data_IF_254312110187
#
_entry.id   IF_254312110187
#
_cell.length_a   1.000
_cell.length_b   1.000
_cell.length_c   1.000
_cell.angle_alpha   90.00
_cell.angle_beta   90.00
_cell.angle_gamma   90.00
#
_symmetry.space_group_name_H-M   'P 1'
#
loop_
_entity.id
_entity.type
_entity.pdbx_description
1 polymer ?
#
# COMPACT_ATOMS: atom_id res chain seq x y z
N UNK A 1 1.51 -5.89 14.08
CA UNK A 1 0.10 -4.95 13.65
C UNK A 1 -0.06 -4.48 15.21
N UNK A 2 -0.56 -2.91 14.93
CA UNK A 2 -0.92 -2.01 16.40
C UNK A 2 -2.63 -2.84 16.24
N UNK A 3 -2.70 -2.62 17.63
CA UNK A 3 -4.20 -2.86 17.97
C UNK A 3 -4.12 -2.25 19.36
N UNK A 4 -5.75 -1.89 19.36
CA UNK A 4 -6.46 -1.62 20.05
C UNK A 4 -7.93 -1.84 20.68
N UNK A 5 -7.48 -2.00 22.19
CA UNK A 5 -9.01 -2.79 22.67
C UNK A 5 -10.47 -2.11 22.81
N UNK A 6 -11.23 -2.34 22.15
CA UNK A 6 -12.44 -1.56 22.36
C UNK A 6 -13.83 -1.99 21.53
N UNK A 7 -15.06 -1.32 21.67
CA UNK A 7 -16.38 -1.71 20.63
C UNK A 7 -16.06 -0.32 19.77
N UNK A 8 -15.78 -0.71 18.45
CA UNK A 8 -16.31 0.28 17.56
C UNK A 8 -17.29 -0.07 16.44
N UNK A 9 -18.10 0.77 16.04
CA UNK A 9 -18.78 0.55 15.05
C UNK A 9 -18.18 0.54 13.67
N UNK A 10 -18.48 -0.49 12.79
CA UNK A 10 -17.80 -0.82 11.30
C UNK A 10 -17.92 0.48 10.41
N UNK A 11 -19.43 0.82 10.25
CA UNK A 11 -20.00 1.78 9.13
C UNK A 11 -19.01 2.77 9.75
N UNK A 12 -19.63 3.32 10.62
CA UNK A 12 -19.25 4.72 11.23
C UNK A 12 -17.39 5.13 11.35
N UNK A 13 -16.73 4.12 11.32
CA UNK A 13 -15.87 3.85 12.11
C UNK A 13 -14.86 4.28 10.07
N UNK A 14 -15.33 3.78 9.45
CA UNK A 14 -15.16 3.35 7.64
C UNK A 14 -15.42 4.61 7.14
N UNK A 15 -16.86 5.02 7.62
CA UNK A 15 -17.44 6.41 7.05
C UNK A 15 -16.25 7.44 7.76
N UNK A 16 -15.81 7.56 8.76
CA UNK A 16 -14.70 8.62 9.66
C UNK A 16 -13.32 8.78 8.81
N UNK A 17 -12.82 7.13 8.66
CA UNK A 17 -11.27 6.86 7.99
C UNK A 17 -11.40 7.24 6.48
N UNK A 18 -12.80 7.14 6.13
CA UNK A 18 -12.86 7.91 4.23
C UNK A 18 -12.74 9.44 4.33
N UNK A 19 -13.28 9.68 4.69
CA UNK A 19 -13.65 11.18 5.27
C UNK A 19 -12.56 12.04 5.10
N UNK A 20 -11.26 11.32 6.22
CA UNK A 20 -10.09 11.93 6.43
C UNK A 20 -8.99 11.37 6.11
N UNK A 21 -8.70 10.51 5.23
CA UNK A 21 -8.05 9.64 4.57
C UNK A 21 -8.50 8.83 3.28
N UNK A 22 -9.31 9.67 2.27
CA UNK A 22 -9.68 9.68 1.08
C UNK A 22 -8.65 8.92 0.30
N UNK A 23 -9.34 7.58 -0.08
CA UNK A 23 -7.61 6.67 -1.28
C UNK A 23 -9.00 6.54 -2.46
N UNK A 24 -8.08 6.08 -3.58
CA UNK A 24 -8.48 5.54 -4.96
C UNK A 24 -9.37 3.90 -4.59
N UNK A 25 -8.34 2.99 -3.67
CA UNK A 25 -8.94 2.00 -2.80
C UNK A 25 -9.44 1.78 -2.03
N UNK A 26 -10.62 2.75 -1.62
CA UNK A 26 -11.71 2.37 -0.53
C UNK A 26 -12.54 1.21 -0.03
N UNK A 27 -12.74 0.62 0.99
CA UNK A 27 -13.24 -0.51 0.66
C UNK A 27 -13.69 -0.83 2.57
N UNK A 28 -15.10 -0.90 2.41
CA UNK A 28 -15.79 -1.67 3.53
C UNK A 28 -16.47 -3.78 3.22
N UNK A 29 -15.77 -4.42 3.85
CA UNK A 29 -16.39 -5.69 3.89
C UNK A 29 -16.41 -5.94 5.43
N UNK A 30 -17.71 -6.34 5.52
CA UNK A 30 -18.38 -7.28 6.72
C UNK A 30 -18.67 -8.37 6.73
N UNK A 31 -17.71 -9.34 7.03
CA UNK A 31 -17.89 -10.99 7.37
C UNK A 31 -18.23 -11.35 8.99
N UNK A 32 -19.30 -11.05 8.95
CA UNK A 32 -19.90 -11.50 10.55
C UNK A 32 -19.18 -10.57 11.43
N UNK A 33 -18.70 -10.85 12.23
CA UNK A 33 -17.81 -10.63 13.40
C UNK A 33 -16.28 -10.09 12.99
N UNK A 34 -15.81 -10.12 12.02
CA UNK A 34 -14.64 -9.31 11.14
C UNK A 34 -15.12 -8.63 9.94
N UNK A 35 -14.73 -7.46 10.66
CA UNK A 35 -14.91 -6.21 8.75
C UNK A 35 -13.67 -5.35 8.91
N UNK A 36 -13.23 -5.23 7.70
CA UNK A 36 -12.40 -4.32 6.89
C UNK A 36 -12.70 -3.32 6.35
N UNK A 37 -12.25 -2.19 7.13
CA UNK A 37 -12.08 -0.93 6.36
C UNK A 37 -10.74 -0.29 5.78
N UNK A 38 -10.81 -0.48 4.64
CA UNK A 38 -9.54 0.15 3.87
C UNK A 38 -9.53 1.49 3.48
N UNK A 39 -8.57 1.66 3.63
CA UNK A 39 -8.31 3.34 2.84
C UNK A 39 -7.30 3.41 1.75
N UNK A 40 -7.18 2.19 1.29
CA UNK A 40 -5.72 1.95 0.37
C UNK A 40 -4.99 3.01 -0.92
N UNK A 41 -4.17 3.13 -0.75
CA UNK A 41 -3.93 4.00 -1.74
C UNK A 41 -3.26 3.57 -3.38
N UNK A 42 -2.88 2.11 -3.08
CA UNK A 42 -2.00 1.24 -3.82
C UNK A 42 -2.20 0.15 -4.64
N UNK A 43 -2.92 0.33 -5.99
CA UNK A 43 -3.29 -0.81 -7.03
C UNK A 43 -1.91 -1.44 -6.64
N UNK A 44 -2.28 -3.21 -6.14
CA UNK A 44 -2.21 -4.41 -6.48
C UNK A 44 -1.76 -4.88 -7.80
N UNK A 45 -2.80 -5.17 -8.53
CA UNK A 45 -2.74 -5.67 -9.79
C UNK A 45 -4.20 -5.59 -10.60
N UNK A 46 -4.41 -4.86 -11.73
CA UNK A 46 -5.08 -5.16 -12.45
C UNK A 46 -5.32 -5.60 -13.81
N UNK A 47 -5.80 -6.71 -14.05
CA UNK A 47 -6.45 -7.15 -15.13
C UNK A 47 -7.48 -6.66 -16.00
N UNK A 48 -7.53 -6.15 -17.17
CA UNK A 48 -8.51 -5.99 -18.15
C UNK A 48 -8.66 -6.73 -19.11
N UNK A 49 -10.03 -6.67 -19.22
CA UNK A 49 -11.04 -7.54 -20.50
C UNK A 49 -10.40 -8.05 -21.73
N UNK A 50 -9.20 -6.59 -22.24
CA UNK A 50 -8.40 -6.14 -22.94
C UNK A 50 -6.82 -6.88 -23.05
N UNK A 51 -7.48 -8.16 -21.52
CA UNK A 51 -5.55 -8.30 -21.71
C UNK A 51 -5.03 -7.60 -21.50
N UNK A 52 -4.46 -6.37 -21.02
CA UNK A 52 -3.90 -5.44 -19.99
C UNK A 52 -4.11 -5.79 -18.83
N UNK A 53 -2.40 -6.13 -18.17
CA UNK A 53 -1.91 -6.29 -17.42
C UNK A 53 -1.58 -5.07 -16.39
N UNK A 54 -1.64 -4.62 -15.12
CA UNK A 54 -1.04 -3.48 -14.72
C UNK A 54 -0.95 -3.45 -13.05
N UNK A 55 0.71 -3.15 -12.47
CA UNK A 55 0.51 -2.84 -11.20
C UNK A 55 1.53 -1.49 -10.82
N UNK A 56 1.07 -0.85 -9.67
CA UNK A 56 1.08 0.50 -10.09
C UNK A 56 1.71 0.74 -8.63
N UNK A 57 3.09 -0.05 -8.04
CA UNK A 57 3.73 0.38 -6.92
C UNK A 57 3.95 1.87 -6.81
N UNK A 58 4.10 2.05 -5.28
CA UNK A 58 4.29 3.73 -4.52
C UNK A 58 5.36 3.30 -3.45
N UNK A 59 5.97 4.25 -3.86
CA UNK A 59 7.09 4.55 -2.80
C UNK A 59 7.40 6.24 -2.52
N UNK A 60 7.74 6.96 -1.67
CA UNK A 60 7.31 8.14 -1.38
C UNK A 60 6.24 8.94 -1.02
N UNK A 61 5.88 9.25 -0.05
CA UNK A 61 4.69 10.62 0.48
C UNK A 61 5.64 11.70 0.85
N UNK A 62 4.83 12.46 0.33
CA UNK A 62 4.46 14.10 0.93
C UNK A 62 3.26 14.60 1.35
N UNK A 63 2.98 15.10 2.71
CA UNK A 63 1.54 16.15 2.98
C UNK A 63 1.35 17.20 1.50
N UNK A 64 0.38 17.63 1.58
CA UNK A 64 0.26 19.01 0.70
C UNK A 64 0.87 19.90 1.77
N UNK A 65 1.47 21.03 0.73
CA UNK A 65 1.81 22.23 1.13
C UNK A 65 0.37 23.35 1.88
N UNK A 66 0.80 24.32 2.62
CA UNK A 66 0.10 25.14 3.28
C UNK A 66 -0.27 26.10 1.93
N UNK A 67 0.99 26.41 0.68
CA UNK A 67 0.80 27.25 -0.13
C UNK A 67 1.09 26.57 -1.27
N UNK A 68 0.70 27.29 -2.55
CA UNK A 68 0.89 26.63 -4.14
C UNK A 68 2.23 26.66 -4.05
N UNK A 69 3.35 27.49 -3.36
CA UNK A 69 4.86 27.43 -3.44
C UNK A 69 5.36 26.19 -3.04
N UNK A 70 5.27 26.01 -1.75
CA UNK A 70 5.62 24.86 -0.57
C UNK A 70 4.81 23.57 -1.09
N UNK A 71 3.59 23.49 -1.76
CA UNK A 71 3.27 22.33 -2.55
C UNK A 71 4.00 22.18 -3.36
N UNK A 72 4.37 22.75 -4.41
CA UNK A 72 5.24 22.39 -5.85
C UNK A 72 6.57 22.20 -5.23
N UNK A 73 7.13 22.70 -4.08
CA UNK A 73 8.43 22.46 -3.39
C UNK A 73 8.42 20.77 -3.01
N UNK A 74 7.24 20.64 -2.45
CA UNK A 74 7.22 18.83 -2.06
C UNK A 74 7.43 18.29 -2.87
N UNK A 75 6.55 18.77 -4.18
CA UNK A 75 6.39 17.78 -5.23
C UNK A 75 8.17 17.51 -6.22
N UNK A 76 8.73 18.62 -6.58
CA UNK A 76 9.62 18.80 -6.69
C UNK A 76 10.86 17.70 -6.20
N UNK A 77 10.86 17.80 -4.87
CA UNK A 77 11.82 17.60 -3.53
C UNK A 77 11.05 15.78 -3.55
N UNK A 78 10.26 15.24 -3.64
CA UNK A 78 9.70 13.74 -3.85
C UNK A 78 10.11 13.65 -5.03
N UNK A 79 10.08 14.38 -6.40
CA UNK A 79 10.40 13.77 -7.49
C UNK A 79 11.77 13.08 -7.68
N UNK A 80 12.97 14.03 -6.77
CA UNK A 80 14.37 14.26 -6.71
C UNK A 80 14.98 13.41 -5.89
N UNK A 81 14.20 12.69 -5.03
CA UNK A 81 14.32 12.31 -3.34
C UNK A 81 15.20 10.79 -4.16
N UNK A 82 16.56 10.57 -3.53
CA UNK A 82 17.55 9.65 -4.07
C UNK A 82 16.77 8.35 -3.38
N UNK A 83 16.55 7.88 -1.96
CA UNK A 83 16.34 6.84 -1.09
C UNK A 83 14.32 6.22 -2.04
N UNK A 84 13.71 7.29 -2.63
CA UNK A 84 12.15 7.09 -2.87
C UNK A 84 12.52 6.50 -4.18
N UNK A 85 13.23 6.74 -4.83
CA UNK A 85 13.55 6.52 -6.41
C UNK A 85 14.47 5.22 -5.93
N UNK A 86 15.00 4.97 -5.38
CA UNK A 86 15.77 3.71 -5.22
C UNK A 86 14.73 3.32 -4.86
N UNK A 87 14.15 2.80 -3.80
CA UNK A 87 13.27 1.94 -3.07
C UNK A 87 12.31 1.88 -4.16
N UNK A 88 11.40 2.09 -5.23
CA UNK A 88 10.59 2.48 -6.22
C UNK A 88 11.09 1.60 -7.44
N UNK A 89 12.46 2.17 -7.72
CA UNK A 89 13.01 1.00 -8.75
C UNK A 89 13.08 -0.23 -8.36
N UNK A 90 13.51 -0.79 -7.46
CA UNK A 90 13.86 -1.72 -6.85
C UNK A 90 12.30 -3.03 -6.69
N UNK A 91 10.96 -1.98 -6.27
CA UNK A 91 10.13 -2.40 -6.66
C UNK A 91 9.56 -2.96 -8.00
N UNK A 92 9.54 -1.55 -8.96
CA UNK A 92 9.35 -1.69 -10.28
C UNK A 92 9.82 -3.05 -10.67
N UNK A 93 11.20 -3.26 -10.71
CA UNK A 93 12.13 -4.38 -11.14
C UNK A 93 11.40 -5.87 -11.07
N UNK A 94 10.90 -5.89 -9.64
CA UNK A 94 10.17 -7.12 -8.54
C UNK A 94 9.50 -7.34 -9.55
N UNK A 95 8.23 -6.41 -9.82
CA UNK A 95 6.89 -6.12 -10.28
C UNK A 95 6.74 -6.38 -12.12
N UNK A 96 7.96 -6.03 -12.77
CA UNK A 96 8.39 -6.14 -13.90
C UNK A 96 8.51 -8.05 -14.27
N UNK A 97 9.37 -8.43 -13.07
CA UNK A 97 9.85 -10.02 -13.08
C UNK A 97 8.15 -10.78 -12.56
N UNK A 98 7.44 -10.34 -11.92
CA UNK A 98 6.08 -10.55 -11.02
C UNK A 98 4.68 -10.86 -12.68
N UNK A 99 5.07 -9.86 -13.57
CA UNK A 99 4.27 -9.65 -14.49
C UNK A 99 5.17 -10.30 -15.81
N UNK A 100 6.39 -10.46 -15.78
CA UNK A 100 6.47 -11.33 -16.88
C UNK A 100 6.58 -13.25 -16.11
N UNK A 101 5.85 -13.55 -15.58
CA UNK A 101 5.17 -15.13 -15.28
C UNK A 101 4.19 -15.34 -16.22
N UNK A 102 3.52 -14.29 -16.41
CA UNK A 102 2.17 -13.92 -17.29
C UNK A 102 1.77 -13.39 -18.20
N UNK A 103 2.85 -12.72 -18.48
CA UNK A 103 3.26 -12.04 -19.92
C UNK A 103 3.49 -12.34 -21.04
N UNK A 104 3.19 -12.02 -22.03
CA UNK A 104 3.73 -11.96 -23.76
C UNK A 104 5.05 -11.99 -23.92
N UNK A 105 6.18 -12.32 -24.00
CA UNK A 105 7.42 -12.32 -24.16
C UNK A 105 7.84 -10.80 -24.69
N UNK A 106 8.65 -9.90 -24.02
CA UNK A 106 9.12 -8.93 -25.03
C UNK A 106 7.40 -7.75 -24.55
N UNK A 107 7.00 -7.45 -23.78
CA UNK A 107 5.16 -7.08 -23.59
C UNK A 107 5.24 -6.12 -22.14
N UNK A 108 6.66 -6.43 -21.25
CA UNK A 108 6.54 -5.90 -19.81
C UNK A 108 7.33 -4.43 -20.44
N UNK A 109 6.36 -3.54 -20.08
CA UNK A 109 7.00 -2.05 -20.43
C UNK A 109 6.65 -1.47 -18.40
N UNK A 110 7.98 -0.71 -18.76
CA UNK A 110 7.58 0.37 -17.00
C UNK A 110 7.67 1.87 -17.47
N UNK A 111 6.25 1.63 -17.22
CA UNK A 111 6.02 3.90 -17.99
C UNK A 111 5.97 4.56 -16.86
N UNK A 112 6.29 5.81 -17.04
CA UNK A 112 5.87 6.79 -16.22
C UNK A 112 6.36 6.41 -14.56
N UNK A 113 7.56 5.79 -14.69
CA UNK A 113 8.13 5.76 -13.79
C UNK A 113 8.44 7.08 -12.96
N UNK A 114 8.44 6.85 -11.45
CA UNK A 114 8.72 8.02 -10.41
C UNK A 114 8.05 9.65 -10.81
N UNK A 115 6.22 9.49 -11.49
CA UNK A 115 5.98 10.14 -11.66
C UNK A 115 5.13 10.56 -10.08
N UNK A 116 5.51 12.18 -10.04
CA UNK A 116 4.01 12.19 -8.86
C UNK A 116 2.95 12.65 -8.75
N UNK A 117 1.43 11.88 -8.65
CA UNK A 117 0.53 12.20 -7.84
C UNK A 117 0.25 12.57 -7.03
N UNK A 118 -1.10 14.12 -7.31
CA UNK A 118 -1.36 14.60 -6.22
C UNK A 118 -3.05 14.12 -5.71
N UNK A 119 -2.88 13.80 -4.55
CA UNK A 119 -4.08 13.55 -3.83
C UNK A 119 -4.65 14.51 -3.30
N UNK A 120 -5.91 14.55 -2.49
CA UNK A 120 -6.54 15.37 -1.66
C UNK A 120 -5.48 15.95 -0.56
N UNK A 121 -4.97 14.68 0.46
CA UNK A 121 -3.83 15.14 1.67
C UNK A 121 -2.70 15.16 1.09
N UNK A 122 -2.56 14.35 0.48
CA UNK A 122 -0.86 13.82 -0.14
C UNK A 122 -0.01 13.76 -1.23
N UNK A 123 0.74 13.81 -1.75
CA UNK A 123 1.47 13.54 -2.75
C UNK A 123 2.01 12.26 -2.58
N UNK A 124 2.12 11.61 -4.13
CA UNK A 124 3.07 10.18 -4.27
C UNK A 124 3.58 10.01 -5.27
N UNK A 125 4.27 9.28 -5.27
CA UNK A 125 5.77 8.94 -6.31
C UNK A 125 5.03 7.61 -6.57
N UNK A 126 4.63 7.59 -7.49
CA UNK A 126 3.76 6.03 -8.17
C UNK A 126 4.45 5.85 -9.79
N UNK A 127 4.89 4.76 -10.10
CA UNK A 127 5.60 3.97 -11.18
C UNK A 127 4.12 2.87 -11.45
N UNK A 128 4.50 2.77 -12.84
CA UNK A 128 3.35 1.85 -13.50
C UNK A 128 4.21 0.56 -14.55
N UNK A 129 4.04 -0.54 -14.09
CA UNK A 129 3.92 -1.19 -14.84
C UNK A 129 2.83 -1.82 -15.69
N UNK A 130 3.44 -2.19 -17.16
CA UNK A 130 2.07 -2.88 -17.64
C UNK A 130 2.34 -4.11 -18.44
N UNK A 131 1.79 -5.06 -19.24
CA UNK A 131 2.05 -6.09 -19.84
C UNK A 131 1.05 -6.49 -20.37
N UNK A 132 0.96 -7.48 -21.57
CA UNK A 132 -0.16 -8.17 -22.25
C UNK A 132 -0.16 -9.41 -22.04
N UNK A 133 -0.97 -10.14 -21.48
CA UNK A 133 -1.45 -11.03 -20.60
C UNK A 133 -1.01 -12.27 -21.85
N UNK A 134 -0.93 -12.87 -21.48
CA UNK A 134 -0.40 -14.61 -22.52
C UNK A 134 -2.34 -15.07 -22.88
N UNK A 135 -1.94 -15.64 -24.29
CA UNK A 135 -3.37 -16.26 -24.73
C UNK A 135 -3.76 -17.38 -23.34
N UNK A 136 -4.55 -18.00 -23.32
CA UNK A 136 -4.77 -19.11 -22.41
C UNK A 136 -5.07 -18.98 -20.64
N UNK A 137 -4.14 -17.59 -20.10
CA UNK A 137 -3.79 -17.09 -18.75
C UNK A 137 -5.05 -16.59 -18.61
N UNK A 138 -5.63 -16.14 -17.46
CA UNK A 138 -6.60 -15.13 -16.54
C UNK A 138 -6.09 -14.74 -15.06
N UNK A 139 -6.89 -13.87 -14.75
CA UNK A 139 -7.12 -12.71 -13.67
C UNK A 139 -6.10 -13.68 -12.25
N UNK A 140 -6.59 -15.10 -12.20
CA UNK A 140 -6.24 -16.01 -11.08
C UNK A 140 -4.80 -16.02 -11.50
N UNK A 141 -4.52 -16.55 -12.92
CA UNK A 141 -3.04 -17.04 -12.94
C UNK A 141 -2.23 -15.56 -12.66
N UNK A 142 -2.85 -14.37 -13.01
CA UNK A 142 -1.61 -12.95 -12.18
C UNK A 142 -1.34 -12.85 -10.71
N UNK A 143 -2.43 -13.00 -10.15
CA UNK A 143 -2.52 -13.07 -8.93
C UNK A 143 -1.63 -14.05 -8.34
N UNK A 144 -1.37 -15.20 -8.47
CA UNK A 144 -0.77 -16.65 -8.19
C UNK A 144 0.66 -16.27 -8.42
N UNK A 145 0.94 -15.08 -9.37
CA UNK A 145 2.19 -15.15 -9.67
C UNK A 145 2.73 -13.74 -9.08
N UNK A 146 1.68 -13.03 -9.20
CA UNK A 146 2.53 -11.42 -8.45
C UNK A 146 2.25 -12.08 -7.26
N UNK A 147 1.67 -12.23 -5.90
CA UNK A 147 1.26 -11.86 -4.97
C UNK A 147 2.48 -13.00 -3.99
N UNK A 148 2.16 -12.40 -2.99
CA UNK A 148 2.33 -11.33 -2.02
C UNK A 148 2.97 -9.20 -3.06
N UNK A 149 1.82 -8.81 -3.34
CA UNK A 149 2.72 -7.65 -3.27
C UNK A 149 3.66 -7.29 -3.15
N UNK A 150 4.39 -6.70 -4.02
CA UNK A 150 6.31 -6.12 -4.05
C UNK A 150 6.63 -5.51 -2.83
N UNK A 151 5.64 -4.25 -2.55
CA UNK A 151 5.71 -2.88 -1.50
C UNK A 151 5.87 -3.87 -0.36
N UNK A 152 4.94 -4.78 0.19
CA UNK A 152 4.76 -5.38 0.99
C UNK A 152 5.88 -6.69 1.21
N UNK A 153 7.01 -6.89 0.51
CA UNK A 153 7.47 -8.14 0.74
C UNK A 153 9.31 -7.35 0.50
N UNK A 154 9.66 -7.14 -0.30
CA UNK A 154 10.84 -6.46 -0.47
C UNK A 154 11.75 -7.65 -1.99
N UNK A 155 12.72 -6.72 -2.77
CA UNK A 155 13.35 -7.80 -3.26
C UNK A 155 14.86 -8.35 -2.43
N UNK A 156 14.97 -9.47 -2.49
CA UNK A 156 14.19 -10.61 -3.27
C UNK A 156 12.95 -11.16 -2.45
N UNK A 157 11.77 -11.32 -3.14
CA UNK A 157 10.86 -11.14 -2.52
C UNK A 157 10.41 -12.61 -1.69
N UNK A 158 11.44 -14.03 -1.75
CA UNK A 158 11.41 -15.01 -1.04
C UNK A 158 11.83 -15.21 0.28
N UNK A 159 13.23 -14.02 -0.11
CA UNK A 159 13.89 -14.01 0.73
C UNK A 159 13.84 -13.34 2.00
N UNK A 160 12.99 -12.11 1.69
CA UNK A 160 12.44 -11.30 1.93
C UNK A 160 10.85 -11.53 3.35
N UNK A 161 10.34 -12.22 2.47
CA UNK A 161 9.37 -13.06 3.71
C UNK A 161 9.80 -14.02 3.94
N UNK A 162 10.86 -14.51 4.14
CA UNK A 162 11.52 -15.61 4.89
C UNK A 162 12.03 -14.38 6.45
N UNK A 163 12.52 -13.43 6.21
CA UNK A 163 12.99 -12.68 7.36
C UNK A 163 12.19 -12.15 7.89
N UNK A 164 10.70 -11.44 7.05
CA UNK A 164 9.48 -10.86 8.08
C UNK A 164 9.15 -12.01 8.45
N UNK A 165 8.91 -13.73 8.38
CA UNK A 165 8.34 -14.78 9.08
C UNK A 165 9.32 -14.66 10.33
N UNK A 166 10.37 -14.81 9.95
CA UNK A 166 11.40 -14.53 11.69
C UNK A 166 10.84 -13.67 12.64
N UNK A 167 11.16 -12.39 12.04
CA UNK A 167 11.47 -11.14 12.68
C UNK A 167 9.69 -10.97 13.40
N UNK A 168 8.66 -11.03 13.02
CA UNK A 168 7.80 -10.92 12.73
C UNK A 168 6.83 -11.76 14.08
N UNK A 169 6.03 -11.64 15.07
CA UNK A 169 5.66 -12.17 16.26
C UNK A 169 4.16 -13.36 15.40
N UNK A 170 3.68 -13.41 14.35
CA UNK A 170 3.08 -13.80 14.09
C UNK A 170 2.45 -13.61 12.89
N UNK A 171 1.59 -14.71 11.92
CA UNK A 171 0.78 -14.21 10.35
C UNK A 171 0.46 -12.75 10.38
N UNK A 172 0.41 -12.23 9.55
CA UNK A 172 0.13 -10.92 9.22
C UNK A 172 -1.81 -10.81 8.82
N UNK A 173 -2.15 -12.38 8.49
CA UNK A 173 -3.64 -12.22 8.46
C UNK A 173 -4.12 -11.47 6.78
N UNK A 174 -5.04 -10.42 6.86
CA UNK A 174 -5.41 -9.54 5.93
C UNK A 174 -4.65 -8.65 5.63
N UNK A 175 -3.55 -7.89 6.86
CA UNK A 175 -2.46 -7.10 6.40
C UNK A 175 -1.58 -7.34 5.49
N UNK A 176 -1.14 -7.02 4.37
CA UNK A 176 0.11 -6.94 3.03
C UNK A 176 -0.83 -8.12 2.16
N UNK A 177 -2.34 -8.26 2.54
CA UNK A 177 -2.82 -8.88 1.20
C UNK A 177 -3.56 -8.10 0.04
N UNK A 178 -4.46 -8.82 -0.28
CA UNK A 178 -5.18 -7.86 -1.44
C UNK A 178 -6.50 -8.00 -1.14
N UNK A 179 -7.55 -6.66 -1.73
CA UNK A 179 -8.70 -6.64 -1.59
C UNK A 179 -9.33 -6.25 -2.93
N UNK A 180 -10.24 -6.63 -3.52
CA UNK A 180 -10.53 -6.33 -5.12
C UNK A 180 -11.55 -7.44 -5.94
N UNK A 181 -12.01 -7.72 -6.85
CA UNK A 181 -13.19 -8.43 -7.60
C UNK A 181 -12.32 -9.52 -8.69
N UNK A 182 -13.27 -9.94 -9.05
CA UNK A 182 -12.95 -11.04 -10.22
C UNK A 182 -14.12 -10.63 -11.22
N UNK A 183 -14.25 -10.64 -12.10
CA UNK A 183 -15.47 -10.66 -13.44
C UNK A 183 -15.66 -11.35 -14.38
N UNK A 184 -16.28 -11.93 -14.15
CA UNK A 184 -17.10 -12.93 -15.64
C UNK A 184 -16.45 -12.72 -16.48
N UNK A 185 -15.98 -10.98 -16.96
CA UNK A 185 -15.53 -10.50 -18.32
C UNK A 185 -13.92 -10.99 -18.20
N UNK A 186 -13.11 -11.62 -17.21
CA UNK A 186 -12.16 -11.83 -17.06
C UNK A 186 -11.64 -10.58 -16.41
N UNK A 187 -12.41 -9.66 -16.42
CA UNK A 187 -11.69 -8.59 -15.75
C UNK A 187 -11.34 -8.30 -14.23
N UNK A 188 -10.10 -8.00 -13.83
CA UNK A 188 -10.00 -7.83 -12.22
C UNK A 188 -9.39 -7.20 -11.67
N UNK A 189 -9.41 -6.06 -10.66
CA UNK A 189 -8.68 -4.76 -9.90
C UNK A 189 -8.43 -5.66 -8.22
N UNK A 190 -7.82 -5.12 -8.14
CA UNK A 190 -7.00 -5.13 -6.61
C UNK A 190 -6.29 -4.57 -6.13
N UNK A 191 -6.25 -4.10 -4.56
CA UNK A 191 -5.43 -2.93 -4.08
C UNK A 191 -4.77 -4.37 -3.06
N UNK A 192 -3.47 -3.51 -2.72
CA UNK A 192 -2.94 -3.49 -1.43
C UNK A 192 -3.57 -3.94 -0.53
N UNK A 193 -3.42 -4.66 0.41
CA UNK A 193 -4.14 -4.62 2.25
C UNK A 193 -3.22 -3.08 2.85
N UNK A 194 -3.06 -2.26 2.80
CA UNK A 194 -2.28 -1.33 3.17
C UNK A 194 -3.59 -0.33 4.16
N UNK A 195 -3.12 0.64 5.04
CA UNK A 195 -3.90 1.73 5.50
C UNK A 195 -5.55 1.07 5.87
N UNK A 196 -5.59 -0.33 5.96
CA UNK A 196 -6.46 -1.23 6.78
C UNK A 196 -7.29 -1.25 8.10
N UNK A 197 -7.81 -0.78 8.46
CA UNK A 197 -8.38 -1.50 9.79
C UNK A 197 -9.28 -2.87 10.42
N UNK A 198 -8.73 -3.62 10.58
CA UNK A 198 -9.50 -4.65 10.98
C UNK A 198 -10.18 -4.51 12.13
N UNK A 199 -11.53 -4.63 12.54
CA UNK A 199 -12.58 -4.45 13.42
C UNK A 199 -13.52 -5.62 14.15
N UNK A 200 -12.53 -5.69 14.84
CA UNK A 200 -14.07 -7.14 15.47
C UNK A 200 -14.43 -6.46 16.93
N UNK A 201 -15.79 -7.74 17.40
CA UNK A 201 -16.14 -7.34 18.68
C UNK A 201 -15.54 -6.31 19.54
N UNK A 202 -14.39 -6.67 20.49
CA UNK A 202 -13.27 -6.29 21.01
C UNK A 202 -12.08 -5.71 20.86
N UNK A 203 -11.71 -5.09 19.97
CA UNK A 203 -10.51 -4.85 19.11
C UNK A 203 -10.84 -4.14 18.16
N UNK A 204 -9.69 -3.42 17.35
CA UNK A 204 -9.11 -2.90 16.13
C UNK A 204 -7.89 -2.74 15.98
N UNK A 205 -7.64 -4.27 14.74
CA UNK A 205 -6.32 -3.62 14.76
C UNK A 205 -5.44 -3.43 13.18
N UNK A 206 -3.93 -2.92 12.59
CA UNK A 206 -4.15 -1.65 12.03
C UNK A 206 -2.44 -2.36 11.51
N UNK A 207 -2.40 -2.32 10.05
CA UNK A 207 -0.92 -3.02 9.89
C UNK A 207 -0.06 -1.61 9.45
N UNK A 208 0.69 -1.30 10.00
CA UNK A 208 1.85 -0.39 10.15
C UNK A 208 3.61 -0.97 9.21
N UNK A 209 3.95 -0.55 8.78
CA UNK A 209 5.48 -1.07 8.97
C UNK A 209 5.94 0.08 7.49
N UNK A 210 7.18 0.02 7.63
CA UNK A 210 8.54 0.78 6.88
C UNK A 210 9.19 -0.34 5.48
N UNK A 211 9.52 0.35 4.40
CA UNK A 211 10.47 -0.57 3.68
C UNK A 211 11.79 -0.31 4.30
N UNK A 212 12.44 -1.30 4.40
CA UNK A 212 14.25 -1.23 5.14
C UNK A 212 15.48 -1.49 3.79
N UNK A 213 16.01 -0.44 4.41
CA UNK A 213 16.94 -0.52 2.70
C UNK A 213 18.51 -0.48 3.15
N UNK A 214 19.48 -0.57 2.94
CA UNK A 214 20.85 0.14 3.35
C UNK A 214 21.18 1.34 3.81
N UNK A 215 20.15 2.05 3.20
CA UNK A 215 20.12 3.77 3.40
C UNK A 215 18.83 4.11 3.92
N UNK A 216 17.92 3.22 5.09
CA UNK A 216 17.29 3.24 6.18
C UNK A 216 17.85 3.59 7.49
N UNK A 217 17.50 5.05 8.11
CA UNK A 217 17.56 5.49 9.45
C UNK A 217 16.99 4.59 10.45
N UNK A 218 17.22 3.74 11.38
CA UNK A 218 16.39 3.36 11.83
C UNK A 218 15.27 4.45 12.97
N UNK A 219 15.88 5.62 13.12
CA UNK A 219 14.93 6.62 13.94
C UNK A 219 13.80 7.19 12.97
N UNK A 220 14.51 7.67 11.41
CA UNK A 220 13.36 7.88 10.53
C UNK A 220 12.21 6.81 10.27
N UNK A 221 12.85 5.26 10.31
CA UNK A 221 11.64 4.79 9.88
C UNK A 221 11.05 4.29 10.72
N UNK A 222 11.06 4.33 12.09
CA UNK A 222 10.44 4.43 13.30
C UNK A 222 9.23 5.82 13.47
N UNK A 223 9.61 6.97 13.14
CA UNK A 223 8.90 8.14 12.56
C UNK A 223 8.11 7.44 11.57
N UNK A 224 8.62 7.10 10.25
CA UNK A 224 7.22 7.18 9.40
C UNK A 224 6.19 6.24 9.96
N UNK A 225 6.73 4.82 10.67
CA UNK A 225 5.25 3.90 11.14
C UNK A 225 4.51 5.05 11.87
N UNK A 226 5.14 5.80 12.53
CA UNK A 226 3.69 6.67 13.60
C UNK A 226 3.03 7.09 12.70
N UNK A 227 3.91 8.10 11.72
CA UNK A 227 2.77 8.25 10.77
C UNK A 227 1.95 7.92 9.88
N UNK A 228 2.22 6.70 9.26
CA UNK A 228 1.41 5.67 8.73
C UNK A 228 0.27 4.80 9.33
N UNK A 229 0.40 4.95 11.24
CA UNK A 229 0.00 4.64 12.41
C UNK A 229 -1.43 5.76 11.84
N UNK A 230 -1.13 7.33 11.95
CA UNK A 230 -2.21 8.45 11.99
C UNK A 230 -3.87 8.10 11.81
N UNK A 231 -4.01 7.11 10.86
CA UNK A 231 -5.56 6.46 10.44
C UNK A 231 -6.12 5.91 12.09
N UNK A 232 -5.17 5.15 11.96
CA UNK A 232 -5.56 4.17 13.50
C UNK A 232 -5.32 5.37 14.92
N UNK A 233 -4.46 5.89 14.94
CA UNK A 233 -4.61 6.72 16.37
C UNK A 233 -5.74 7.94 16.73
N UNK A 234 -6.17 8.56 15.05
CA UNK A 234 -7.23 9.36 14.64
C UNK A 234 -8.63 8.48 15.22
N UNK A 235 -8.74 7.37 14.51
CA UNK A 235 -10.38 6.51 14.54
C UNK A 235 -10.46 6.50 16.30
N UNK A 236 -9.32 5.63 16.89
CA UNK A 236 -9.26 5.49 18.35
C UNK A 236 -9.15 6.29 19.40
N UNK A 237 -8.25 7.71 19.12
CA UNK A 237 -8.00 8.60 20.42
C UNK A 237 -7.03 8.08 21.17
N UNK A 238 -6.12 6.79 21.03
CA UNK A 238 -4.76 5.84 21.06
C UNK A 238 -3.94 6.70 20.67
N UNK A 239 -2.66 6.93 21.89
CA UNK A 239 -1.11 7.59 21.77
C UNK A 239 -0.30 6.29 20.94
N UNK A 240 0.70 7.06 19.81
CA UNK A 240 1.56 5.93 19.51
C UNK A 240 2.63 5.76 20.58
N UNK A 241 3.21 4.86 20.76
CA UNK A 241 4.00 4.23 22.02
C UNK A 241 5.34 4.89 21.62
N UNK A 242 5.76 5.32 22.75
CA UNK A 242 7.28 5.49 22.77
C UNK A 242 7.63 7.44 22.00
N UNK A 243 6.67 7.77 21.14
CA UNK A 243 6.87 8.81 20.14
C UNK A 243 7.14 9.73 21.52
N UNK A 244 8.38 10.54 21.12
CA UNK A 244 8.42 11.93 21.72
C UNK A 244 7.47 13.13 21.05
N UNK A 245 6.43 13.80 21.79
CA UNK A 245 6.18 14.69 21.16
C UNK A 245 6.70 16.09 20.88
N UNK A 246 7.56 16.50 20.24
CA UNK A 246 8.41 17.67 19.43
C UNK A 246 7.04 18.41 18.96
N UNK A 247 6.42 18.69 19.75
CA UNK A 247 5.41 19.88 18.92
C UNK A 247 4.97 20.07 17.50
N UNK A 248 4.90 18.69 16.36
CA UNK A 248 4.06 18.66 16.00
C UNK A 248 3.11 18.82 15.51
N UNK A 249 1.70 19.56 15.47
CA UNK A 249 0.68 19.49 14.95
C UNK A 249 0.25 18.53 13.95
N UNK A 250 -0.84 17.30 14.08
CA UNK A 250 -1.35 16.97 12.79
C UNK A 250 -2.17 17.61 12.37
#
# INVERSE_FOLDING_TARGET
MAEVRGRYDPWQSYLRLRREHPAPFAALLQFGGLHVLSTSPERFLRVGADGVIESEPIKGTRPRGASPAEDAALVAGLRSEEKDRAENLMIVDLVRNDLGRCAVPGSVEADDIFRVETYATVHQLVSTVRARLRPGLGAVDCVRAAFPGGSMTGAPKVRTMKIIDRLEGGARGVYSGAIGYLSLTGAADFSIVIRTALVTEDRVRYGVGGAVIALSDPAAEFEETAVKAAPLLQLTGAAFPERQQDGVKL
#
